data_IF_170346425098
#
_entry.id   IF_170346425098
#
_cell.length_a   1.000
_cell.length_b   1.000
_cell.length_c   1.000
_cell.angle_alpha   90.00
_cell.angle_beta   90.00
_cell.angle_gamma   90.00
#
_symmetry.space_group_name_H-M   'P 1'
#
loop_
_entity.id
_entity.type
_entity.pdbx_description
1 polymer ?
#
# COMPACT_ATOMS: atom_id res chain seq x y z
N UNK A 1 24.63 -65.19 20.89
CA UNK A 1 25.60 -65.58 21.52
C UNK A 1 26.36 -64.27 22.19
N UNK A 2 25.91 -64.02 23.51
CA UNK A 2 26.69 -63.80 24.82
C UNK A 2 26.34 -62.46 24.96
N UNK A 3 25.33 -62.64 26.45
CA UNK A 3 25.39 -62.93 27.54
C UNK A 3 26.93 -61.22 28.04
N UNK A 4 26.31 -60.12 29.18
CA UNK A 4 26.02 -60.49 30.75
C UNK A 4 26.17 -59.20 30.90
N UNK A 5 26.11 -58.29 31.67
CA UNK A 5 25.69 -58.65 33.25
C UNK A 5 25.10 -56.98 33.68
N UNK A 6 23.86 -57.59 34.79
CA UNK A 6 23.89 -56.40 35.72
C UNK A 6 24.98 -56.70 36.60
N UNK A 7 24.66 -55.17 37.39
CA UNK A 7 25.73 -54.86 38.55
C UNK A 7 24.54 -53.79 39.60
N UNK A 8 24.04 -54.21 40.34
CA UNK A 8 22.90 -53.54 41.22
C UNK A 8 24.30 -52.60 42.38
N UNK A 9 24.17 -51.55 42.74
CA UNK A 9 24.54 -51.05 43.96
C UNK A 9 23.69 -50.43 44.87
N UNK A 10 23.45 -50.65 45.99
CA UNK A 10 22.78 -49.77 47.27
C UNK A 10 23.56 -49.54 47.55
N UNK A 11 23.26 -47.88 47.98
CA UNK A 11 23.76 -47.01 48.94
C UNK A 11 22.85 -45.76 50.27
N UNK A 12 21.90 -46.53 51.07
CA UNK A 12 22.13 -45.59 52.67
C UNK A 12 21.91 -44.54 52.38
N UNK A 13 20.72 -44.23 53.08
CA UNK A 13 20.08 -42.80 53.65
C UNK A 13 20.53 -42.42 54.38
N UNK A 14 20.92 -41.38 54.02
CA UNK A 14 21.17 -39.89 55.15
C UNK A 14 19.85 -38.91 55.96
N UNK A 15 19.47 -38.83 56.62
CA UNK A 15 18.11 -37.93 56.88
C UNK A 15 19.25 -36.71 57.64
N UNK A 16 18.83 -36.06 56.82
CA UNK A 16 19.43 -34.23 57.70
C UNK A 16 18.38 -32.91 57.85
N UNK A 17 17.77 -33.33 58.89
CA UNK A 17 16.46 -32.45 59.12
C UNK A 17 17.18 -30.93 58.91
N UNK A 18 17.23 -30.08 57.68
CA UNK A 18 16.95 -28.53 57.87
C UNK A 18 15.73 -28.08 57.58
N UNK A 19 15.50 -26.98 58.96
CA UNK A 19 14.50 -26.12 58.94
C UNK A 19 14.58 -24.88 58.06
N UNK A 20 13.86 -25.05 56.92
CA UNK A 20 13.95 -23.73 55.89
C UNK A 20 12.91 -22.68 56.62
N UNK A 21 13.62 -21.53 57.19
CA UNK A 21 12.81 -20.44 57.47
C UNK A 21 12.03 -20.05 55.77
N UNK A 22 10.56 -20.11 55.85
CA UNK A 22 9.80 -19.71 54.56
C UNK A 22 9.75 -17.95 54.69
N UNK A 23 10.58 -17.00 54.27
CA UNK A 23 10.84 -15.63 54.39
C UNK A 23 9.25 -15.71 52.77
N UNK A 24 8.73 -15.34 52.81
CA UNK A 24 7.39 -15.02 51.97
C UNK A 24 8.19 -13.37 50.85
N UNK A 25 8.23 -13.70 49.65
CA UNK A 25 8.62 -12.87 49.00
C UNK A 25 7.26 -12.07 49.14
N UNK A 26 7.45 -10.74 49.12
CA UNK A 26 6.76 -9.50 49.42
C UNK A 26 5.91 -9.76 47.54
N UNK A 27 5.08 -10.07 47.29
CA UNK A 27 4.75 -9.60 45.54
C UNK A 27 4.33 -8.01 45.64
N UNK A 28 5.60 -7.41 44.76
CA UNK A 28 5.47 -6.11 44.13
C UNK A 28 4.36 -6.41 43.31
N UNK A 29 2.90 -5.67 43.51
CA UNK A 29 2.22 -5.33 42.80
C UNK A 29 2.72 -4.49 41.37
N UNK A 30 2.66 -4.95 40.19
CA UNK A 30 3.05 -4.70 38.74
C UNK A 30 2.23 -3.40 39.09
N UNK A 31 2.77 -2.38 39.54
CA UNK A 31 2.36 -0.63 38.51
C UNK A 31 1.64 -0.52 37.40
N UNK A 32 0.27 -0.94 36.90
CA UNK A 32 -0.43 -0.96 35.83
C UNK A 32 0.28 0.72 35.68
N UNK A 33 1.25 0.56 34.51
CA UNK A 33 1.43 1.79 33.71
C UNK A 33 0.19 2.10 33.38
N UNK A 34 -0.55 3.33 33.61
CA UNK A 34 -1.78 3.96 32.54
C UNK A 34 -1.54 3.34 31.36
N UNK A 35 -2.20 1.83 30.54
CA UNK A 35 -1.81 1.91 29.51
C UNK A 35 -2.77 3.41 28.43
N UNK A 36 -2.00 3.64 27.93
CA UNK A 36 -2.87 4.87 27.09
C UNK A 36 -4.24 4.54 26.42
N UNK A 37 -5.08 3.85 26.40
CA UNK A 37 -6.49 3.61 26.23
C UNK A 37 -7.07 4.39 25.37
N UNK A 38 -6.44 4.51 23.80
CA UNK A 38 -7.04 4.55 23.32
C UNK A 38 -7.73 6.52 22.56
N UNK A 39 -6.35 6.99 22.87
CA UNK A 39 -6.54 8.65 21.52
C UNK A 39 -6.08 7.95 20.43
N UNK A 40 -6.86 8.33 19.27
CA UNK A 40 -7.13 8.02 18.22
C UNK A 40 -6.09 8.44 17.83
N UNK A 41 -4.95 7.88 17.56
CA UNK A 41 -3.86 8.34 16.77
C UNK A 41 -4.01 8.89 15.09
N UNK A 42 -3.95 10.39 15.27
CA UNK A 42 -4.01 11.12 13.95
C UNK A 42 -3.15 11.20 13.34
N UNK A 43 -2.97 11.25 12.52
CA UNK A 43 -1.32 11.27 11.29
C UNK A 43 -1.38 12.11 9.96
N UNK A 44 -0.70 13.10 10.58
CA UNK A 44 -0.93 13.99 8.79
C UNK A 44 0.64 13.34 7.80
N UNK A 45 0.34 13.13 6.76
CA UNK A 45 1.20 12.81 5.41
C UNK A 45 0.79 13.44 4.42
N UNK A 46 2.06 13.45 3.80
CA UNK A 46 2.24 14.45 3.09
C UNK A 46 3.11 13.54 1.65
N UNK A 47 3.10 13.44 0.28
CA UNK A 47 3.68 13.26 -1.13
C UNK A 47 3.96 14.06 -2.36
N UNK A 48 5.32 14.31 -2.39
CA UNK A 48 5.91 14.60 -3.79
C UNK A 48 4.92 13.47 -4.70
N UNK A 49 4.19 14.15 -5.94
CA UNK A 49 4.35 12.95 -7.18
C UNK A 49 5.06 13.70 -8.06
N UNK A 50 6.26 12.24 -8.36
CA UNK A 50 7.35 12.75 -9.32
C UNK A 50 6.28 11.75 -10.72
N UNK A 51 7.00 11.56 -11.54
CA UNK A 51 6.67 11.55 -13.23
C UNK A 51 7.18 10.06 -13.42
N UNK A 52 5.97 9.21 -13.89
CA UNK A 52 6.92 8.16 -14.37
C UNK A 52 6.32 8.19 -16.01
N UNK A 53 6.61 6.95 -16.79
CA UNK A 53 6.50 6.74 -18.55
C UNK A 53 6.90 8.39 -19.00
N UNK A 54 7.73 9.28 -18.60
CA UNK A 54 7.85 10.46 -19.38
C UNK A 54 6.68 11.05 -19.42
N UNK A 55 5.65 11.18 -18.63
CA UNK A 55 4.19 11.99 -18.97
C UNK A 55 4.68 13.53 -18.71
N UNK A 56 5.68 13.91 -18.28
CA UNK A 56 5.93 14.92 -18.26
C UNK A 56 4.69 16.04 -17.24
N UNK A 57 4.03 14.81 -16.20
CA UNK A 57 3.79 15.68 -14.95
C UNK A 57 4.03 15.92 -13.79
N UNK A 58 3.93 16.14 -12.97
CA UNK A 58 4.06 16.53 -11.10
C UNK A 58 2.83 16.44 -10.70
N UNK A 59 3.00 16.64 -9.46
CA UNK A 59 1.93 16.68 -8.24
C UNK A 59 2.46 16.75 -6.61
N UNK A 60 1.46 16.59 -5.84
CA UNK A 60 1.17 16.66 -4.68
C UNK A 60 0.16 16.18 -3.91
N UNK A 61 0.51 14.86 -3.38
CA UNK A 61 -0.77 14.56 -2.42
C UNK A 61 -0.89 14.84 -0.55
N UNK A 62 -1.72 14.97 0.10
CA UNK A 62 -1.98 15.09 1.54
C UNK A 62 -2.91 14.40 2.18
N UNK A 63 -2.99 13.74 3.29
CA UNK A 63 -3.75 13.02 3.98
C UNK A 63 -4.05 13.27 5.40
N UNK A 64 -4.80 12.88 5.50
CA UNK A 64 -5.37 13.10 7.36
C UNK A 64 -5.56 11.88 7.71
N UNK A 65 -5.11 10.58 8.49
CA UNK A 65 -5.90 9.30 8.35
C UNK A 65 -5.39 8.98 10.23
N UNK A 66 -6.69 8.87 11.21
CA UNK A 66 -6.77 8.50 12.21
C UNK A 66 -7.75 7.25 11.96
N UNK A 67 -7.61 6.25 13.00
CA UNK A 67 -7.96 4.83 12.89
C UNK A 67 -7.56 4.55 11.91
N UNK A 68 -8.99 3.83 11.04
CA UNK A 68 -8.81 2.88 9.89
C UNK A 68 -9.69 3.74 9.02
N UNK A 69 -9.53 5.20 9.41
CA UNK A 69 -10.33 5.90 8.38
C UNK A 69 -9.27 7.12 7.72
N UNK A 70 -8.93 7.70 6.58
CA UNK A 70 -8.54 8.71 5.87
C UNK A 70 -9.84 9.75 6.36
N UNK A 71 -9.70 11.01 6.72
CA UNK A 71 -10.13 11.98 7.33
C UNK A 71 -10.27 12.50 6.09
N UNK A 72 -9.34 13.52 5.67
CA UNK A 72 -9.41 14.04 4.43
C UNK A 72 -8.23 13.35 3.87
N UNK A 73 -8.31 13.32 2.60
CA UNK A 73 -7.14 13.50 1.23
C UNK A 73 -7.26 14.29 0.09
N UNK A 74 -5.89 15.06 -0.39
CA UNK A 74 -6.22 16.16 -1.38
C UNK A 74 -5.00 15.28 -2.31
N UNK A 75 -5.15 15.65 -3.75
CA UNK A 75 -3.86 15.32 -4.82
C UNK A 75 -4.06 16.59 -5.63
N UNK A 76 -3.40 17.03 -5.76
CA UNK A 76 -3.34 18.12 -6.98
C UNK A 76 -1.92 17.75 -8.11
N UNK A 77 -2.28 17.58 -9.21
CA UNK A 77 -0.98 17.58 -10.42
C UNK A 77 -1.70 18.32 -11.82
N UNK A 78 -0.38 18.61 -12.27
CA UNK A 78 -0.38 19.24 -13.72
C UNK A 78 0.91 18.55 -14.88
N UNK A 79 0.31 18.87 -16.07
CA UNK A 79 1.03 18.70 -17.26
C UNK A 79 0.15 16.30 -17.47
N UNK A 80 -0.89 16.25 -16.76
CA UNK A 80 -1.53 15.17 -16.91
C UNK A 80 -2.25 15.41 -18.52
N UNK A 81 -2.61 14.14 -19.07
CA UNK A 81 -3.67 14.15 -20.41
C UNK A 81 -4.92 14.84 -20.49
N UNK A 82 -4.74 15.95 -20.66
CA UNK A 82 -6.09 16.79 -20.73
C UNK A 82 -7.17 16.36 -21.06
N UNK A 83 -8.18 16.87 -20.31
CA UNK A 83 -9.87 17.11 -20.24
C UNK A 83 -9.87 15.20 -20.23
N UNK A 84 -9.01 14.38 -19.83
CA UNK A 84 -9.27 13.08 -19.86
C UNK A 84 -9.64 12.66 -17.51
N UNK A 85 -9.84 11.37 -17.56
CA UNK A 85 -10.18 10.94 -16.49
C UNK A 85 -8.79 9.88 -15.99
N UNK A 86 -8.19 10.28 -14.97
CA UNK A 86 -7.16 10.04 -14.25
C UNK A 86 -7.81 8.94 -13.37
N UNK A 87 -7.51 7.67 -13.18
CA UNK A 87 -7.56 6.94 -11.68
C UNK A 87 -6.67 7.15 -11.14
N UNK A 88 -6.75 7.21 -9.99
CA UNK A 88 -6.20 7.82 -8.57
C UNK A 88 -6.19 6.43 -7.73
N UNK A 89 -5.04 5.71 -7.21
CA UNK A 89 -5.58 4.63 -5.92
C UNK A 89 -4.15 5.42 -4.78
N UNK A 90 -3.98 4.89 -3.77
CA UNK A 90 -3.45 4.57 -2.55
C UNK A 90 -3.54 2.80 -2.46
N UNK A 91 -2.34 3.01 -2.92
CA UNK A 91 -1.75 1.13 -3.01
C UNK A 91 -0.87 0.92 -1.68
N UNK A 92 -0.54 -0.62 -0.85
CA UNK A 92 -0.04 -1.02 -0.32
C UNK A 92 -0.10 -2.60 0.30
N UNK A 93 0.89 -2.98 -0.04
CA UNK A 93 1.32 -4.73 -0.03
C UNK A 93 2.10 -5.16 1.24
N UNK A 94 2.32 -6.08 1.99
CA UNK A 94 3.28 -6.75 2.98
C UNK A 94 4.06 -7.39 2.13
N UNK A 95 4.13 -7.66 0.66
CA UNK A 95 5.32 -8.08 0.02
C UNK A 95 5.81 -6.95 -1.03
N UNK A 96 5.31 -5.82 -1.09
CA UNK A 96 5.81 -4.81 -1.68
C UNK A 96 6.78 -4.10 -1.30
N UNK A 97 7.60 -3.31 -2.21
CA UNK A 97 8.21 -2.54 -1.53
C UNK A 97 7.91 -1.20 -1.19
N UNK A 98 7.05 -1.04 -1.32
CA UNK A 98 5.83 0.15 -0.66
C UNK A 98 6.50 1.28 -1.04
N UNK A 99 7.12 1.61 -2.49
CA UNK A 99 7.81 2.56 -2.79
C UNK A 99 7.22 3.10 -4.47
N UNK A 100 7.78 4.05 -4.79
CA UNK A 100 7.77 4.19 -6.00
C UNK A 100 8.68 3.14 -7.25
N UNK A 101 8.20 2.79 -8.34
CA UNK A 101 9.57 1.93 -9.41
C UNK A 101 10.14 3.17 -9.70
N UNK A 102 11.10 3.13 -10.55
CA UNK A 102 11.74 3.86 -11.27
C UNK A 102 11.82 3.26 -12.52
N UNK A 103 12.31 4.43 -13.24
CA UNK A 103 12.09 3.90 -15.18
C UNK A 103 12.61 2.89 -15.43
N UNK A 104 13.98 2.97 -14.67
CA UNK A 104 14.80 1.52 -15.27
C UNK A 104 14.03 0.20 -14.76
N UNK A 105 12.92 0.12 -14.40
CA UNK A 105 12.51 -1.35 -13.74
C UNK A 105 10.99 -1.32 -14.78
N UNK A 106 11.64 -0.55 -16.08
CA UNK A 106 10.36 -0.82 -16.95
C UNK A 106 10.39 -2.20 -17.85
N UNK A 107 10.21 -2.65 -17.96
CA UNK A 107 10.11 -4.26 -18.91
C UNK A 107 9.42 -4.16 -19.91
N UNK A 108 7.87 -3.38 -20.40
CA UNK A 108 7.34 -3.71 -21.70
C UNK A 108 8.09 -2.51 -22.49
N UNK A 109 7.63 -2.92 -23.65
CA UNK A 109 8.28 -1.91 -24.86
C UNK A 109 7.23 -1.48 -25.63
N UNK A 110 7.16 -0.10 -25.64
CA UNK A 110 5.77 0.21 -26.74
C UNK A 110 6.10 0.16 -28.24
N UNK A 111 5.08 -0.06 -28.97
CA UNK A 111 5.33 0.23 -30.38
C UNK A 111 5.79 0.58 -31.19
N UNK A 112 6.23 2.09 -30.18
CA UNK A 112 7.54 2.72 -30.98
C UNK A 112 9.01 2.41 -30.89
N UNK A 113 8.95 1.13 -30.25
CA UNK A 113 10.24 0.76 -29.70
C UNK A 113 10.82 1.13 -28.47
N UNK A 114 9.65 2.38 -27.91
CA UNK A 114 10.21 3.10 -26.26
C UNK A 114 10.43 1.97 -25.62
N UNK A 115 10.58 1.92 -24.17
CA UNK A 115 10.19 1.44 -23.18
C UNK A 115 8.93 1.66 -22.36
N UNK A 116 8.01 1.45 -21.40
CA UNK A 116 7.49 1.64 -20.40
C UNK A 116 7.03 0.74 -19.19
N UNK A 117 6.60 1.92 -18.38
CA UNK A 117 6.55 0.92 -16.89
C UNK A 117 4.55 0.87 -16.81
N UNK A 118 4.76 -0.45 -16.95
CA UNK A 118 2.88 -0.84 -17.03
C UNK A 118 2.34 -0.99 -15.44
N UNK A 119 1.49 -1.24 -15.56
CA UNK A 119 0.64 -1.02 -13.98
C UNK A 119 1.10 -2.26 -12.99
N UNK A 120 1.46 -3.39 -14.26
CA UNK A 120 1.98 -4.52 -13.69
C UNK A 120 3.34 -4.64 -13.37
N UNK A 121 4.23 -4.02 -14.00
CA UNK A 121 5.74 -3.89 -13.61
C UNK A 121 5.88 -3.25 -12.55
N UNK A 122 4.55 -2.24 -12.39
CA UNK A 122 5.15 -0.87 -10.90
C UNK A 122 4.11 -1.95 -9.73
N UNK A 123 3.56 -2.74 -10.16
CA UNK A 123 2.93 -3.80 -8.81
C UNK A 123 3.61 -4.08 -7.55
N UNK A 124 4.87 -4.83 -7.99
CA UNK A 124 6.09 -5.47 -6.78
C UNK A 124 6.45 -4.42 -6.06
N UNK A 125 6.65 -2.87 -6.70
CA UNK A 125 7.40 -1.94 -6.49
C UNK A 125 5.51 -1.06 -5.33
N UNK A 126 4.91 -0.79 -5.47
CA UNK A 126 3.85 0.31 -5.24
C UNK A 126 2.91 -0.82 -4.17
N UNK A 127 3.13 -2.21 -4.60
CA UNK A 127 1.73 -2.96 -4.11
C UNK A 127 0.36 -3.14 -4.85
N UNK A 128 -0.52 -3.91 -3.99
CA UNK A 128 -2.20 -3.81 -4.80
C UNK A 128 -2.67 -2.49 -4.33
N UNK A 129 -3.85 -2.30 -5.31
CA UNK A 129 -4.69 -1.33 -4.27
C UNK A 129 -5.03 -1.46 -3.26
N UNK A 130 -5.28 -0.90 -2.05
CA UNK A 130 -5.90 -0.46 -0.90
C UNK A 130 -7.04 1.00 -1.45
N UNK A 131 -6.98 1.58 -1.80
CA UNK A 131 -8.11 2.98 -2.03
C UNK A 131 -8.05 3.27 -3.63
N UNK A 132 -9.68 3.25 -4.08
CA UNK A 132 -9.79 4.11 -5.27
C UNK A 132 -9.89 5.48 -4.66
N UNK A 133 -9.20 6.39 -5.30
CA UNK A 133 -9.94 7.58 -5.11
C UNK A 133 -10.71 8.49 -5.98
N UNK A 134 -12.08 7.57 -5.76
CA UNK A 134 -13.23 7.83 -6.52
C UNK A 134 -13.68 9.17 -6.28
N UNK A 135 -14.22 10.07 -7.01
CA UNK A 135 -15.30 11.63 -7.07
C UNK A 135 -16.23 11.48 -6.10
N UNK A 136 -16.77 10.48 -6.17
CA UNK A 136 -18.10 9.79 -5.28
C UNK A 136 -18.22 8.40 -5.08
N UNK A 137 -19.35 7.29 -4.21
CA UNK A 137 -19.66 6.29 -4.43
C UNK A 137 -18.47 5.39 -3.26
N UNK A 138 -18.09 4.38 -3.60
CA UNK A 138 -17.64 3.51 -3.35
C UNK A 138 -16.07 3.42 -4.11
N UNK A 139 -15.31 3.26 -2.69
CA UNK A 139 -13.88 3.53 -2.50
C UNK A 139 -12.91 2.27 -2.66
N UNK A 140 -13.36 1.12 -2.62
CA UNK A 140 -12.47 -0.11 -2.17
C UNK A 140 -11.89 -0.31 -3.58
N UNK A 141 -11.13 -1.50 -3.28
CA UNK A 141 -10.42 -1.77 -5.21
C UNK A 141 -11.18 -2.35 -5.75
N UNK A 142 -12.60 -2.73 -5.71
CA UNK A 142 -13.52 -3.20 -6.63
C UNK A 142 -13.78 -1.85 -7.76
N UNK A 143 -13.65 -0.63 -6.79
CA UNK A 143 -13.43 0.62 -8.00
C UNK A 143 -12.53 1.05 -9.04
N UNK A 144 -11.70 0.28 -9.50
CA UNK A 144 -9.88 0.88 -9.58
C UNK A 144 -10.44 0.98 -11.02
N UNK A 145 -11.18 0.76 -11.28
CA UNK A 145 -11.38 1.20 -13.07
C UNK A 145 -12.94 1.36 -13.07
N UNK A 146 -13.41 2.83 -12.06
CA UNK A 146 -14.41 3.33 -12.06
C UNK A 146 -14.53 4.59 -12.66
N UNK A 147 -13.73 4.69 -14.26
CA UNK A 147 -13.42 5.45 -14.81
C UNK A 147 -14.21 6.79 -15.34
N UNK A 148 -15.76 6.42 -14.81
CA UNK A 148 -16.71 7.38 -14.96
C UNK A 148 -16.75 8.14 -13.36
N UNK A 149 -15.72 7.45 -12.53
CA UNK A 149 -15.80 8.17 -11.38
C UNK A 149 -14.65 8.90 -10.34
N UNK A 150 -13.43 8.91 -11.75
CA UNK A 150 -12.30 9.27 -11.30
C UNK A 150 -12.13 11.21 -11.57
N UNK A 151 -11.28 11.65 -11.04
CA UNK A 151 -11.21 13.58 -11.43
C UNK A 151 -10.79 13.36 -12.82
N UNK A 152 -11.35 14.68 -13.58
CA UNK A 152 -10.57 14.89 -14.75
C UNK A 152 -9.40 15.65 -14.97
N UNK A 153 -9.19 15.61 -15.53
CA UNK A 153 -7.72 16.61 -15.77
C UNK A 153 -8.20 18.14 -16.42
N UNK A 154 -8.91 19.16 -15.44
CA UNK A 154 -9.40 20.09 -17.11
C UNK A 154 -8.34 20.67 -17.37
N UNK A 155 -7.95 20.66 -18.66
CA UNK A 155 -6.75 21.56 -19.21
C UNK A 155 -5.61 20.87 -19.00
N UNK A 156 -5.05 19.53 -18.87
CA UNK A 156 -4.18 19.05 -17.89
C UNK A 156 -3.68 19.03 -16.15
N UNK A 157 -4.69 19.63 -15.99
CA UNK A 157 -4.41 20.14 -14.46
C UNK A 157 -5.66 19.03 -13.59
N UNK A 158 -5.27 18.57 -12.25
CA UNK A 158 -6.48 17.94 -11.82
C UNK A 158 -6.03 18.77 -10.48
N UNK A 159 -7.35 18.16 -9.52
CA UNK A 159 -7.43 18.69 -8.12
C UNK A 159 -8.40 17.64 -7.46
N UNK A 160 -8.62 17.09 -6.75
CA UNK A 160 -9.30 16.36 -6.16
C UNK A 160 -9.23 16.33 -4.78
N UNK A 161 -10.57 16.27 -3.83
CA UNK A 161 -10.61 15.71 -2.66
C UNK A 161 -11.58 14.83 -2.18
N UNK A 162 -11.41 14.27 -1.29
CA UNK A 162 -12.14 13.78 -0.37
C UNK A 162 -12.12 13.33 0.79
N UNK A 163 -13.06 13.25 1.82
CA UNK A 163 -13.45 12.72 3.08
C UNK A 163 -13.94 11.84 3.00
N UNK A 164 -13.89 11.27 4.19
CA UNK A 164 -14.38 10.08 5.25
C UNK A 164 -13.88 8.78 4.04
N UNK A 165 -13.10 8.46 4.10
CA UNK A 165 -12.63 7.10 3.81
C UNK A 165 -12.33 6.23 4.54
N UNK A 166 -13.71 5.09 4.28
CA UNK A 166 -12.93 3.96 5.56
C UNK A 166 -11.57 2.98 4.88
N UNK A 167 -10.96 2.44 5.28
CA UNK A 167 -10.16 1.28 5.05
C UNK A 167 -10.71 -0.01 4.72
N UNK A 168 -10.97 -0.75 4.23
CA UNK A 168 -11.77 -2.16 4.20
C UNK A 168 -10.29 -3.32 3.88
N UNK A 169 -10.67 -4.51 4.62
CA UNK A 169 -9.75 -5.56 4.28
C UNK A 169 -9.64 -5.62 2.70
N UNK A 170 -8.21 -6.00 2.35
CA UNK A 170 -7.96 -6.46 1.07
C UNK A 170 -7.28 -8.03 1.01
N UNK A 171 -7.70 -8.63 -0.22
CA UNK A 171 -6.51 -9.73 -0.23
C UNK A 171 -5.64 -9.19 -1.31
N UNK A 172 -4.47 -10.25 -1.22
CA UNK A 172 -3.45 -10.00 -1.34
C UNK A 172 -2.79 -8.74 -0.94
N UNK A 173 -2.88 -8.02 0.15
CA UNK A 173 -2.26 -7.42 1.02
C UNK A 173 -1.70 -7.72 2.56
N UNK A 174 -1.86 -8.70 2.84
CA UNK A 174 -1.37 -8.97 4.08
C UNK A 174 -0.02 -10.55 3.71
N UNK A 175 0.16 -10.89 4.66
CA UNK A 175 1.29 -12.23 4.72
C UNK A 175 1.26 -12.84 3.43
N UNK A 176 2.01 -13.14 3.01
CA UNK A 176 2.43 -14.17 1.71
C UNK A 176 1.09 -13.56 0.27
N UNK A 177 1.13 -13.87 -0.86
CA UNK A 177 0.62 -13.72 -2.06
C UNK A 177 -0.99 -14.02 -2.21
N UNK A 178 -1.17 -14.44 -1.00
CA UNK A 178 -2.76 -14.34 -1.01
C UNK A 178 -3.22 -14.11 0.44
N UNK A 179 -2.74 -13.56 1.16
CA UNK A 179 -2.94 -13.01 2.63
C UNK A 179 -4.16 -11.91 2.64
N UNK A 180 -4.58 -11.72 3.45
CA UNK A 180 -5.66 -10.55 3.37
C UNK A 180 -5.14 -9.62 4.55
N UNK A 181 -5.08 -8.30 4.00
CA UNK A 181 -4.55 -7.55 4.55
C UNK A 181 -6.11 -6.60 5.54
N UNK A 182 -6.07 -6.49 6.79
CA UNK A 182 -7.21 -6.03 7.16
C UNK A 182 -6.82 -4.66 7.28
N UNK A 183 -8.48 -4.20 7.19
CA UNK A 183 -8.39 -2.78 7.62
C UNK A 183 -8.03 -2.02 8.54
N UNK A 184 -7.04 -2.65 9.36
CA UNK A 184 -6.37 -1.63 10.74
C UNK A 184 -4.95 -2.37 9.98
N UNK A 185 -4.57 -3.23 9.43
CA UNK A 185 -3.30 -3.19 8.76
C UNK A 185 -3.06 -2.03 7.91
N UNK A 186 -3.82 -1.82 6.85
CA UNK A 186 -3.73 -1.36 5.94
C UNK A 186 -3.49 0.21 6.52
N UNK A 187 -4.55 0.59 7.65
CA UNK A 187 -4.35 1.74 7.89
C UNK A 187 -3.10 1.98 8.84
N UNK A 188 -3.03 1.29 9.39
CA UNK A 188 -1.23 1.24 10.19
C UNK A 188 -0.16 1.59 9.33
N UNK A 189 -0.12 0.41 8.31
CA UNK A 189 1.17 1.05 7.59
C UNK A 189 0.38 2.07 6.81
N UNK A 190 -0.15 2.72 5.87
CA UNK A 190 -0.42 3.87 5.94
C UNK A 190 -0.08 4.80 6.09
N UNK A 191 -0.36 5.05 7.78
CA UNK A 191 0.04 5.85 9.17
C UNK A 191 1.30 5.77 9.23
N UNK A 192 2.24 4.30 9.10
CA UNK A 192 3.35 4.66 8.97
C UNK A 192 4.75 4.88 8.21
N UNK A 193 3.98 5.35 7.06
CA UNK A 193 4.32 5.70 5.65
C UNK A 193 4.67 4.98 4.74
N UNK A 194 3.98 4.25 4.74
CA UNK A 194 3.85 2.41 3.38
C UNK A 194 3.00 2.89 2.30
N UNK A 195 1.76 3.96 2.14
CA UNK A 195 0.76 4.22 1.33
C UNK A 195 1.73 4.92 -0.08
N UNK A 196 1.84 4.23 -1.15
CA UNK A 196 2.14 4.95 -2.03
C UNK A 196 0.64 5.63 -3.15
N UNK A 197 0.72 6.17 -3.36
CA UNK A 197 -0.33 7.02 -4.45
C UNK A 197 0.27 7.41 -5.89
N UNK A 198 -0.64 6.53 -6.71
CA UNK A 198 -0.19 6.82 -8.39
C UNK A 198 -1.45 7.16 -8.88
N UNK A 199 -1.12 8.13 -9.61
CA UNK A 199 -1.99 8.41 -10.75
C UNK A 199 -1.90 7.83 -12.16
N UNK A 200 -2.95 7.20 -12.27
CA UNK A 200 -2.73 6.43 -13.88
C UNK A 200 -3.26 7.41 -14.97
N UNK A 201 -3.00 7.32 -15.86
CA UNK A 201 -3.33 7.75 -17.38
C UNK A 201 -1.80 8.50 -18.12
N UNK A 202 -1.37 8.33 -19.24
CA UNK A 202 -0.14 9.02 -20.00
C UNK A 202 -0.65 8.68 -21.75
N UNK A 203 -0.62 10.02 -22.24
CA UNK A 203 -0.47 10.01 -23.38
C UNK A 203 0.46 10.36 -24.41
N UNK A 204 0.57 8.73 -24.43
CA UNK A 204 2.21 8.54 -25.04
C UNK A 204 2.46 9.75 -26.50
N UNK A 205 1.61 9.83 -27.23
CA UNK A 205 1.83 9.77 -28.80
C UNK A 205 1.39 11.53 -28.63
N UNK A 206 0.92 12.08 -27.71
CA UNK A 206 0.66 13.63 -27.08
C UNK A 206 -0.76 14.17 -28.09
N UNK A 207 -1.71 13.19 -28.32
CA UNK A 207 -3.26 13.73 -29.32
C UNK A 207 -3.73 14.30 -28.33
N UNK A 208 -4.01 13.93 -27.13
CA UNK A 208 -4.75 14.19 -26.01
C UNK A 208 -5.91 13.64 -25.80
N UNK A 209 -5.75 12.04 -26.32
CA UNK A 209 -6.52 11.50 -25.40
C UNK A 209 -6.06 10.09 -25.18
N UNK A 210 -6.44 8.89 -24.40
CA UNK A 210 -6.07 7.35 -24.65
C UNK A 210 -6.49 6.90 -25.96
N UNK A 211 -5.60 6.10 -26.73
CA UNK A 211 -5.79 4.74 -27.54
C UNK A 211 -4.99 3.94 -27.38
N UNK A 212 -5.10 3.29 -28.56
CA UNK A 212 -4.20 2.32 -28.86
C UNK A 212 -3.25 2.42 -30.07
N UNK A 213 -3.29 3.40 -30.08
CA UNK A 213 -1.97 3.76 -31.20
C UNK A 213 -0.20 3.95 -31.04
N UNK A 214 0.16 3.71 -29.46
CA UNK A 214 1.18 4.52 -29.16
C UNK A 214 1.69 3.14 -28.10
N UNK A 215 1.23 2.73 -27.09
CA UNK A 215 1.08 1.47 -26.27
C UNK A 215 0.71 0.33 -26.15
N UNK A 216 -0.50 0.47 -27.14
CA UNK A 216 -1.49 -0.59 -27.46
C UNK A 216 -2.46 -1.29 -26.47
N UNK A 217 -2.77 -2.21 -25.97
CA UNK A 217 -3.62 -2.56 -25.01
C UNK A 217 -3.20 -3.03 -23.45
N UNK A 218 -4.18 -1.96 -22.91
CA UNK A 218 -3.52 -3.23 -20.98
C UNK A 218 -2.82 -4.30 -20.92
N UNK A 219 -1.97 -3.98 -19.85
CA UNK A 219 -1.64 -5.16 -19.45
C UNK A 219 -2.69 -6.24 -18.48
N UNK A 220 -3.56 -4.75 -17.81
CA UNK A 220 -4.48 -5.33 -16.83
C UNK A 220 -5.78 -6.17 -17.37
N UNK A 221 -5.60 -7.15 -18.24
CA UNK A 221 -6.43 -8.46 -18.73
C UNK A 221 -5.87 -9.55 -17.93
N UNK A 222 -7.01 -10.01 -17.01
CA UNK A 222 -9.06 -9.37 -17.91
C UNK A 222 -9.78 -8.12 -17.33
N UNK A 223 -9.11 -7.74 -16.30
CA UNK A 223 -9.65 -6.79 -15.59
C UNK A 223 -10.24 -5.58 -16.58
N UNK A 224 -9.47 -5.63 -17.34
CA UNK A 224 -9.48 -3.73 -18.75
C UNK A 224 -9.19 -4.59 -20.24
N UNK A 225 -10.64 -5.44 -20.40
CA UNK A 225 -9.58 -6.23 -21.64
C UNK A 225 -10.20 -5.45 -23.26
N UNK A 226 -10.76 -4.02 -22.60
CA UNK A 226 -11.07 -3.32 -23.82
C UNK A 226 -10.29 -1.91 -23.50
N UNK A 227 -9.19 -1.49 -22.67
CA UNK A 227 -8.82 -0.25 -22.08
C UNK A 227 -7.05 -0.20 -22.85
N UNK A 228 -6.74 0.90 -23.62
CA UNK A 228 -5.93 1.05 -24.15
C UNK A 228 -4.72 1.59 -22.69
N UNK A 229 -4.03 0.98 -23.10
CA UNK A 229 -2.49 1.40 -22.24
C UNK A 229 -2.22 2.67 -21.67
N UNK A 230 -2.18 3.52 -22.13
CA UNK A 230 -2.33 4.99 -21.98
C UNK A 230 -3.08 5.40 -20.88
N UNK A 231 -4.67 4.35 -20.90
CA UNK A 231 -5.11 5.07 -19.91
C UNK A 231 -4.84 4.15 -18.23
N UNK A 232 -4.29 3.31 -18.02
CA UNK A 232 -4.10 2.28 -17.31
C UNK A 232 -2.51 2.49 -16.49
N UNK A 233 -1.78 2.79 -17.64
CA UNK A 233 -0.40 2.89 -17.13
C UNK A 233 -0.26 4.41 -15.92
N UNK A 234 1.00 4.17 -14.99
CA UNK A 234 1.30 4.76 -14.42
C UNK A 234 1.77 6.10 -14.33
N UNK A 235 1.34 7.54 -14.76
CA UNK A 235 1.64 8.92 -14.81
C UNK A 235 2.41 9.17 -13.41
N UNK A 236 2.38 9.33 -12.42
CA UNK A 236 2.71 9.92 -11.29
C UNK A 236 2.54 8.63 -10.33
N UNK A 237 3.60 9.10 -9.28
CA UNK A 237 3.95 8.42 -8.10
C UNK A 237 4.64 8.78 -7.33
N UNK A 238 3.88 8.72 -5.74
CA UNK A 238 4.76 9.38 -4.26
C UNK A 238 4.34 8.56 -3.03
N UNK A 239 5.44 8.38 -2.14
CA UNK A 239 4.85 7.52 -1.10
C UNK A 239 4.50 9.02 -0.36
N UNK A 240 3.53 8.20 0.99
CA UNK A 240 2.77 9.53 1.83
C UNK A 240 3.75 9.36 3.03
N UNK A 241 4.73 10.44 3.37
CA UNK A 241 5.60 10.21 4.64
C UNK A 241 4.90 11.47 4.88
N UNK A 242 5.48 11.19 6.51
CA UNK A 242 4.75 12.45 7.80
C UNK A 242 5.77 13.34 7.31
N UNK A 243 4.89 14.63 7.68
CA UNK A 243 4.96 15.88 7.35
C UNK A 243 6.23 15.93 8.70
N UNK A 244 7.70 16.69 8.50
CA UNK A 244 8.55 17.17 9.62
C UNK A 244 8.06 18.43 9.98
#
# INVERSE_FOLDING_TARGET
>A
MTHGRLIAATATVGLAASTLLLTTPASATPKDKPENRGQAKTVSLTAQLDELNFSGATGTASATVRNQKIQNISVNASGLTPDAAHAIHIHYGEQAENECPTMAAATATRTDGTRRLTTTDGEPFYGPIVVSLTTSGDTTPNSALALDRFPVAMGGKLSYSRNDIEFTDVAGTGYGTTGTGTAKQIADAIRDGEGVVVVHGVDYNRNGMYDFASAGRSDLTPMAPGAPAEATDPALCGVLHHDH
#
